data_IF_893069071781
#
_entry.id   IF_893069071781
#
_cell.length_a   1.000
_cell.length_b   1.000
_cell.length_c   1.000
_cell.angle_alpha   90.00
_cell.angle_beta   90.00
_cell.angle_gamma   90.00
#
_symmetry.space_group_name_H-M   'P 1'
#
loop_
_entity.id
_entity.type
_entity.pdbx_description
1 polymer ?
#
# COMPACT_ATOMS: atom_id res chain seq x y z
N UNK A 1 -18.72 1.72 6.14
CA UNK A 1 -18.12 0.92 5.11
C UNK A 1 -17.49 -0.52 5.45
N UNK A 2 -17.79 -1.54 5.37
CA UNK A 2 -17.12 -2.59 5.51
C UNK A 2 -16.04 -2.54 4.28
N UNK A 3 -14.50 -3.24 5.42
CA UNK A 3 -13.48 -3.80 4.54
C UNK A 3 -13.54 -5.15 3.97
N UNK A 4 -13.58 -5.13 2.26
CA UNK A 4 -13.27 -6.17 1.77
C UNK A 4 -11.87 -6.88 2.55
N UNK A 5 -12.11 -8.81 2.33
CA UNK A 5 -10.65 -9.10 2.63
C UNK A 5 -10.46 -9.52 0.99
N UNK A 6 -8.70 -9.96 1.54
CA UNK A 6 -7.85 -10.17 0.24
C UNK A 6 -7.04 -10.88 0.28
N UNK A 7 -6.28 -12.35 -0.01
CA UNK A 7 -5.68 -12.37 -0.20
C UNK A 7 -4.25 -11.55 -0.38
N UNK A 8 -3.16 -12.38 0.37
CA UNK A 8 -1.68 -10.92 0.34
C UNK A 8 -1.59 -10.36 -0.89
N UNK A 9 -1.54 -11.62 -1.55
CA UNK A 9 -1.21 -11.44 -3.27
C UNK A 9 -1.82 -11.05 -3.60
N UNK A 10 -3.21 -10.89 -3.84
CA UNK A 10 -4.34 -9.74 -4.27
C UNK A 10 -4.14 -8.11 -3.99
N UNK A 11 -3.72 -7.82 -2.49
CA UNK A 11 -3.67 -7.09 -2.22
C UNK A 11 -2.14 -6.23 -3.00
N UNK A 12 -1.16 -6.99 -2.79
CA UNK A 12 -0.30 -6.45 -3.08
C UNK A 12 -0.15 -5.86 -4.96
N UNK A 13 -0.91 -6.70 -5.52
CA UNK A 13 -0.93 -6.46 -6.82
C UNK A 13 -2.12 -4.61 -7.05
N UNK A 14 -2.95 -4.49 -5.89
CA UNK A 14 -3.52 -3.51 -6.11
C UNK A 14 -3.04 -3.02 -5.34
N UNK A 15 -2.27 -2.61 -4.81
CA UNK A 15 -1.66 -1.48 -4.04
C UNK A 15 -0.34 -0.74 -5.25
N UNK A 16 0.02 -1.68 -5.67
CA UNK A 16 1.21 -1.37 -7.44
C UNK A 16 0.30 -1.31 -7.84
N UNK A 17 -1.03 -1.45 -8.70
CA UNK A 17 -1.99 -1.01 -9.46
C UNK A 17 -2.47 0.48 -9.20
N UNK A 18 -2.60 0.69 -8.54
CA UNK A 18 -3.09 2.25 -7.60
C UNK A 18 -2.07 3.61 -7.50
N UNK A 19 -1.22 2.38 -7.32
CA UNK A 19 0.23 3.41 -7.04
C UNK A 19 0.37 3.91 -8.62
N UNK A 20 0.86 3.09 -9.61
CA UNK A 20 1.21 3.19 -11.06
C UNK A 20 0.09 3.85 -11.62
N UNK A 21 -1.31 4.29 -11.12
CA UNK A 21 -2.27 5.35 -11.60
C UNK A 21 -2.19 6.73 -10.94
N UNK A 22 -1.91 6.52 -10.07
CA UNK A 22 -1.41 8.07 -9.27
C UNK A 22 -0.19 8.40 -10.28
N UNK A 23 -0.33 10.10 -10.81
CA UNK A 23 0.19 10.88 -11.20
C UNK A 23 1.69 11.07 -10.59
N UNK A 24 2.61 10.86 -10.94
CA UNK A 24 3.70 10.93 -10.35
C UNK A 24 4.47 9.80 -8.98
N UNK A 25 4.07 9.00 -9.43
CA UNK A 25 4.58 7.28 -8.78
C UNK A 25 4.16 6.40 -9.46
N UNK A 26 4.54 6.12 -10.94
CA UNK A 26 4.01 5.68 -11.82
C UNK A 26 5.99 4.84 -11.72
N UNK A 27 6.65 5.05 -11.18
CA UNK A 27 8.29 4.59 -10.66
C UNK A 27 8.38 3.95 -9.27
N UNK A 28 6.74 4.06 -8.35
CA UNK A 28 6.85 3.94 -6.70
C UNK A 28 7.16 2.82 -6.63
N UNK A 29 7.72 1.79 -5.92
CA UNK A 29 7.86 0.50 -5.80
C UNK A 29 7.68 0.03 -4.11
N UNK A 30 6.55 -0.85 -4.38
CA UNK A 30 6.05 -1.35 -2.96
C UNK A 30 7.16 -2.42 -2.39
N UNK A 31 8.00 -1.85 -1.74
CA UNK A 31 9.33 -2.78 -1.03
C UNK A 31 8.68 -3.52 0.30
N UNK A 32 7.61 -3.37 0.98
CA UNK A 32 7.22 -4.11 1.95
C UNK A 32 5.39 -4.23 2.13
N UNK A 33 5.09 -5.42 2.98
CA UNK A 33 3.46 -5.34 3.07
C UNK A 33 3.27 -6.44 4.19
N UNK A 34 3.15 -5.58 5.13
CA UNK A 34 3.26 -6.28 6.95
C UNK A 34 2.32 -6.34 7.65
N UNK A 35 1.88 -7.72 7.51
CA UNK A 35 0.32 -8.39 7.92
C UNK A 35 0.08 -7.94 9.74
N UNK A 36 -0.38 -7.47 10.51
CA UNK A 36 -0.46 -7.28 11.97
C UNK A 36 -2.12 -7.83 12.59
N UNK A 37 -1.89 -7.54 13.77
CA UNK A 37 -3.85 -7.22 14.42
C UNK A 37 -4.07 -6.02 13.80
N UNK A 38 -5.23 -5.98 13.62
CA UNK A 38 -6.02 -4.81 13.46
C UNK A 38 -5.56 -3.64 14.26
N UNK A 39 -5.35 -2.52 13.68
CA UNK A 39 -4.84 -1.27 14.42
C UNK A 39 -6.37 -0.80 14.56
N UNK A 40 -5.85 0.84 15.65
CA UNK A 40 -7.36 1.45 16.18
C UNK A 40 -7.94 1.89 14.46
N UNK A 41 -7.77 1.50 13.32
CA UNK A 41 -8.58 2.03 11.99
C UNK A 41 -9.20 1.20 12.10
N UNK A 42 -8.96 -0.17 12.49
CA UNK A 42 -9.52 -1.53 11.89
C UNK A 42 -8.86 -2.57 10.94
N UNK A 43 -7.50 -1.84 10.27
CA UNK A 43 -6.86 -2.19 9.43
C UNK A 43 -5.73 -3.18 9.61
N UNK A 44 -5.48 -4.33 9.46
CA UNK A 44 -5.18 -5.59 9.56
C UNK A 44 -3.26 -5.80 8.64
N UNK A 45 -2.89 -4.34 8.01
CA UNK A 45 -1.93 -4.28 7.36
C UNK A 45 -1.33 -3.28 6.97
N UNK A 46 -0.09 -2.54 7.17
CA UNK A 46 0.58 -1.69 6.71
C UNK A 46 1.85 -1.95 5.40
N UNK A 47 2.62 -0.77 4.67
CA UNK A 47 3.16 -0.99 3.51
C UNK A 47 4.22 0.40 3.47
N UNK A 48 5.24 -0.54 2.80
CA UNK A 48 6.36 0.44 3.00
C UNK A 48 6.61 1.22 1.11
N UNK A 49 6.48 2.26 0.99
CA UNK A 49 7.05 2.53 -0.17
C UNK A 49 8.16 3.31 -0.75
N UNK A 50 8.65 3.05 -1.67
CA UNK A 50 9.85 3.78 -2.27
C UNK A 50 10.13 4.21 -3.63
N UNK A 51 11.04 5.12 -3.69
CA UNK A 51 11.34 5.71 -5.38
C UNK A 51 13.05 5.48 -5.39
N UNK A 52 13.52 4.49 -5.67
CA UNK A 52 14.73 4.19 -5.60
C UNK A 52 15.90 4.98 -6.75
N UNK A 53 14.50 4.89 -8.04
CA UNK A 53 15.38 5.85 -9.17
C UNK A 53 15.64 6.93 -9.22
N UNK A 54 15.11 7.95 -7.87
CA UNK A 54 14.94 9.22 -7.79
C UNK A 54 15.86 10.03 -7.23
N UNK A 55 16.16 11.05 -7.08
CA UNK A 55 16.78 11.59 -5.84
C UNK A 55 16.05 11.82 -4.52
N UNK A 56 16.81 12.16 -3.69
CA UNK A 56 16.03 11.80 -2.61
C UNK A 56 15.39 13.36 -2.08
N UNK A 57 15.44 14.66 -2.70
CA UNK A 57 14.53 15.93 -2.93
C UNK A 57 13.04 15.20 -3.68
N UNK A 58 13.62 14.43 -4.83
CA UNK A 58 12.20 14.24 -5.67
C UNK A 58 11.37 13.21 -4.53
N UNK A 59 11.91 11.73 -4.25
CA UNK A 59 11.39 10.82 -3.62
C UNK A 59 10.68 11.47 -2.74
N UNK A 60 11.16 12.13 -1.43
CA UNK A 60 10.30 13.06 -0.43
C UNK A 60 9.42 13.89 -0.76
N UNK A 61 8.98 14.42 -2.29
CA UNK A 61 7.95 15.29 -2.47
C UNK A 61 6.84 14.07 -3.03
N UNK A 62 7.29 13.07 -3.56
CA UNK A 62 6.27 11.87 -3.90
C UNK A 62 5.86 10.82 -2.93
N UNK A 63 6.57 10.91 -2.24
CA UNK A 63 6.23 9.91 -0.76
C UNK A 63 5.25 10.40 -0.24
N UNK A 64 4.48 11.84 -0.24
CA UNK A 64 3.14 11.85 0.58
C UNK A 64 2.14 11.44 -0.22
N UNK A 65 2.40 11.44 -1.35
CA UNK A 65 1.50 11.21 -2.79
C UNK A 65 0.97 9.62 -2.77
N UNK A 66 1.93 8.85 -2.72
CA UNK A 66 2.17 7.57 -2.82
C UNK A 66 1.51 7.09 -1.16
N UNK A 67 1.77 7.48 -0.25
CA UNK A 67 1.44 7.39 1.41
C UNK A 67 -0.02 7.68 1.06
N UNK A 68 -1.11 8.05 0.13
CA UNK A 68 -2.20 8.57 0.24
C UNK A 68 -3.06 7.39 -0.55
N UNK A 69 -2.35 7.31 -1.34
CA UNK A 69 -2.60 5.95 -2.43
C UNK A 69 -2.41 4.55 -1.21
N UNK A 70 -1.86 4.71 -0.64
CA UNK A 70 -1.53 3.38 0.62
C UNK A 70 -2.90 3.52 1.51
N UNK A 71 -3.33 4.53 2.09
CA UNK A 71 -4.45 4.59 2.83
C UNK A 71 -5.76 4.80 2.00
N UNK A 72 -5.67 4.88 0.93
CA UNK A 72 -6.97 4.82 0.51
C UNK A 72 -7.02 3.37 0.34
N UNK A 73 -6.10 2.49 -0.39
CA UNK A 73 -6.58 0.89 -0.21
C UNK A 73 -6.45 0.37 1.05
N UNK A 74 -6.10 1.12 2.37
CA UNK A 74 -5.97 0.56 3.74
C UNK A 74 -7.87 0.90 3.99
N UNK A 75 -8.71 1.65 3.52
CA UNK A 75 -9.44 2.16 4.10
C UNK A 75 -10.70 0.90 3.27
N UNK A 76 -10.36 0.46 2.22
CA UNK A 76 -10.86 -0.63 1.68
C UNK A 76 -10.45 -1.99 1.27
N UNK A 77 -9.65 -2.27 2.04
CA UNK A 77 -9.56 -3.73 2.11
C UNK A 77 -8.91 -4.77 3.20
N UNK A 78 -8.77 -5.19 3.77
CA UNK A 78 -8.23 -6.12 5.06
C UNK A 78 -7.21 -7.38 4.03
N UNK A 79 -6.47 -7.97 4.82
CA UNK A 79 -5.98 -9.10 4.29
C UNK A 79 -6.38 -10.54 5.08
N UNK A 80 -7.10 -11.22 4.06
CA UNK A 80 -7.93 -12.67 4.81
C UNK A 80 -6.76 -13.11 5.41
N UNK A 81 -7.32 -13.23 6.86
CA UNK A 81 -6.84 -14.59 7.27
C UNK A 81 -6.89 -15.96 7.03
N UNK A 82 -5.33 -16.58 6.22
CA UNK A 82 -5.48 -17.61 5.47
C UNK A 82 -4.53 -17.46 4.39
N UNK A 83 -3.76 -16.46 4.40
CA UNK A 83 -2.73 -16.95 3.29
C UNK A 83 -1.55 -16.34 3.61
N UNK A 84 -0.66 -16.47 5.10
CA UNK A 84 0.75 -16.10 5.55
C UNK A 84 1.18 -17.37 4.83
N UNK A 85 1.75 -17.24 3.35
CA UNK A 85 2.62 -18.74 3.21
C UNK A 85 3.44 -17.57 2.26
#
# INVERSE_FOLDING_TARGET
MERLNKPLSELKRLINLCLRQEPGCHDCQLRAVCVHRPDHTGCNWSAEVDFPERSEADAVRHLRQARRVVMMVREQYNVAAGTAA
#
